data_IF_477847890816
#
_entry.id   IF_477847890816
#
_cell.length_a   1.000
_cell.length_b   1.000
_cell.length_c   1.000
_cell.angle_alpha   90.00
_cell.angle_beta   90.00
_cell.angle_gamma   90.00
#
_symmetry.space_group_name_H-M   'P 1'
#
loop_
_entity.id
_entity.type
_entity.pdbx_description
1 polymer ?
#
# COMPACT_ATOMS: atom_id res chain seq x y z
N UNK A 1 -3.88 -21.92 -6.81
CA UNK A 1 -4.03 -20.01 -7.01
C UNK A 1 -2.98 -19.39 -6.42
N UNK A 2 -1.95 -18.83 -6.49
CA UNK A 2 -1.01 -18.18 -6.10
C UNK A 2 -1.26 -17.02 -4.80
N UNK A 3 -0.66 -16.93 -3.80
CA UNK A 3 -1.61 -16.38 -2.58
C UNK A 3 -0.39 -15.50 -2.58
N UNK A 4 0.79 -15.26 -3.56
CA UNK A 4 1.42 -14.01 -3.22
C UNK A 4 1.32 -12.19 -3.54
N UNK A 5 1.79 -11.45 -3.42
CA UNK A 5 1.60 -10.30 -3.83
C UNK A 5 2.30 -9.91 -4.94
N UNK A 6 2.49 -9.89 -5.74
CA UNK A 6 3.64 -9.70 -6.91
C UNK A 6 3.54 -8.08 -7.55
N UNK A 7 4.54 -7.61 -7.30
CA UNK A 7 5.32 -6.02 -7.64
C UNK A 7 6.11 -6.07 -9.27
N UNK A 8 5.84 -5.26 -10.16
CA UNK A 8 7.00 -5.15 -11.15
C UNK A 8 6.77 -3.83 -11.27
N UNK A 9 8.52 -3.57 -10.97
CA UNK A 9 9.02 -2.24 -11.31
C UNK A 9 10.05 -2.19 -12.88
N UNK A 10 9.93 -0.77 -13.40
CA UNK A 10 11.23 -0.83 -14.08
C UNK A 10 12.56 -0.39 -13.93
N UNK A 11 13.50 -0.34 -14.14
CA UNK A 11 14.94 0.82 -13.73
C UNK A 11 14.32 1.43 -14.70
N UNK A 12 15.77 2.38 -14.26
CA UNK A 12 15.97 4.05 -15.51
C UNK A 12 16.51 3.28 -16.61
N UNK A 13 16.62 2.10 -16.95
CA UNK A 13 17.39 1.46 -18.32
C UNK A 13 15.92 0.89 -18.76
N UNK A 14 14.91 0.86 -17.94
CA UNK A 14 13.51 -0.13 -18.71
C UNK A 14 13.39 -1.40 -18.85
N UNK A 15 14.27 -1.65 -17.77
CA UNK A 15 14.11 -2.93 -17.91
C UNK A 15 12.80 -3.60 -17.25
N UNK A 16 12.36 -4.60 -17.47
CA UNK A 16 11.18 -5.41 -16.80
C UNK A 16 11.74 -6.30 -15.82
N UNK A 17 11.20 -6.26 -14.51
CA UNK A 17 12.02 -6.90 -13.73
C UNK A 17 10.17 -8.13 -12.84
N UNK A 18 10.72 -9.80 -13.17
CA UNK A 18 9.48 -10.04 -12.37
C UNK A 18 10.15 -11.12 -11.78
N UNK A 19 9.14 -11.26 -10.22
CA UNK A 19 9.78 -12.68 -9.34
C UNK A 19 8.86 -13.82 -10.03
N UNK A 20 9.59 -14.69 -10.01
CA UNK A 20 9.40 -16.26 -10.19
C UNK A 20 10.13 -16.70 -9.36
N UNK A 21 9.15 -17.57 -8.32
CA UNK A 21 9.82 -17.83 -6.66
C UNK A 21 11.02 -19.05 -7.54
N UNK A 22 11.17 -19.56 -8.95
CA UNK A 22 11.94 -20.67 -9.50
C UNK A 22 13.26 -19.80 -10.24
N UNK A 23 13.32 -19.26 -10.54
CA UNK A 23 14.08 -17.70 -11.39
C UNK A 23 15.42 -17.14 -10.24
N UNK A 24 16.39 -18.00 -10.35
CA UNK A 24 17.78 -17.41 -9.23
C UNK A 24 19.04 -16.67 -10.14
N UNK A 25 18.15 -15.30 -9.78
CA UNK A 25 18.78 -13.97 -10.34
C UNK A 25 18.30 -12.16 -10.20
N UNK A 26 19.03 -11.30 -10.10
CA UNK A 26 19.12 -10.31 -9.33
C UNK A 26 17.55 -9.16 -9.82
N UNK A 27 17.03 -8.84 -8.56
CA UNK A 27 16.45 -7.61 -8.44
C UNK A 27 14.55 -8.30 -8.84
N UNK A 28 14.16 -8.46 -7.92
CA UNK A 28 12.61 -8.52 -7.13
C UNK A 28 12.52 -7.17 -6.02
N UNK A 29 11.38 -7.40 -6.60
CA UNK A 29 10.22 -6.17 -5.34
C UNK A 29 9.43 -6.44 -4.83
N UNK A 30 10.14 -7.13 -3.90
CA UNK A 30 9.54 -8.34 -2.68
C UNK A 30 8.24 -9.46 -3.37
N UNK A 31 8.55 -10.41 -2.12
CA UNK A 31 7.09 -11.80 -2.24
C UNK A 31 6.61 -11.34 -1.04
N UNK A 32 5.47 -11.13 -0.84
CA UNK A 32 4.78 -10.73 0.60
C UNK A 32 4.51 -11.99 1.37
N UNK A 33 4.20 -11.93 2.20
CA UNK A 33 3.65 -13.11 2.48
C UNK A 33 2.22 -13.70 2.21
N UNK A 34 1.66 -15.45 2.47
CA UNK A 34 0.53 -16.06 1.96
C UNK A 34 -0.36 -14.59 2.17
N UNK A 35 -1.49 -14.32 1.54
CA UNK A 35 -2.84 -13.86 2.03
C UNK A 35 -3.66 -14.95 1.56
N UNK A 36 -4.39 -14.59 2.73
CA UNK A 36 -5.64 -15.56 2.34
C UNK A 36 -7.02 -15.55 1.31
N UNK A 37 -7.65 -15.91 0.62
CA UNK A 37 -8.55 -16.22 -0.36
C UNK A 37 -9.85 -15.21 0.63
N UNK A 38 -10.51 -14.62 0.02
CA UNK A 38 -11.63 -13.69 0.43
C UNK A 38 -11.63 -13.12 1.53
N UNK A 39 -10.53 -12.45 1.80
CA UNK A 39 -9.89 -11.57 2.90
C UNK A 39 -9.55 -10.24 2.24
N UNK A 40 -10.29 -9.04 3.15
CA UNK A 40 -9.75 -7.72 3.02
C UNK A 40 -8.47 -7.52 3.35
N UNK A 41 -7.37 -6.42 2.82
CA UNK A 41 -5.96 -6.32 3.15
C UNK A 41 -6.49 -4.78 2.58
N UNK A 42 -5.22 -4.02 3.41
CA UNK A 42 -4.66 -2.52 2.92
C UNK A 42 -3.25 -2.76 2.59
N UNK A 43 -3.06 -2.30 1.54
CA UNK A 43 -1.32 -2.49 1.20
C UNK A 43 -1.07 -1.30 0.43
N UNK A 44 -0.23 -0.84 0.99
CA UNK A 44 0.61 0.19 0.62
C UNK A 44 1.94 0.38 0.22
N UNK A 45 2.67 1.07 -0.86
CA UNK A 45 3.52 0.87 -1.50
C UNK A 45 4.57 2.49 -1.53
N UNK A 46 5.59 2.66 -1.02
CA UNK A 46 5.74 3.87 -0.48
C UNK A 46 7.31 3.79 -1.07
N UNK A 47 7.38 4.88 -1.91
CA UNK A 47 9.02 5.44 -2.59
C UNK A 47 9.71 6.67 -1.59
N UNK A 48 10.46 6.63 -1.32
CA UNK A 48 11.21 8.10 -1.14
C UNK A 48 12.41 8.36 -2.00
N UNK A 49 13.09 7.68 -3.08
CA UNK A 49 13.58 8.26 -4.25
C UNK A 49 14.87 7.22 -3.87
N UNK A 50 14.75 6.53 -2.71
CA UNK A 50 16.34 5.68 -2.26
C UNK A 50 16.32 4.48 -2.19
N UNK A 51 14.88 3.85 -1.66
CA UNK A 51 13.85 3.09 -1.30
C UNK A 51 12.27 2.58 -1.23
N UNK A 52 12.28 1.70 -1.86
CA UNK A 52 11.62 1.32 -1.99
C UNK A 52 10.17 0.37 -0.71
N UNK A 53 9.48 0.28 -0.22
CA UNK A 53 8.78 -0.49 1.01
C UNK A 53 7.42 -0.79 0.67
N UNK A 54 7.10 -2.07 0.95
CA UNK A 54 5.82 -2.47 0.68
C UNK A 54 5.30 -2.84 2.39
N UNK A 55 4.21 -2.53 2.48
CA UNK A 55 3.12 -2.45 3.81
C UNK A 55 1.86 -3.46 3.31
N UNK A 56 1.51 -4.13 4.53
CA UNK A 56 0.57 -5.00 4.40
C UNK A 56 0.11 -4.73 5.68
N UNK A 57 -1.26 -4.96 5.79
CA UNK A 57 -2.31 -4.97 6.97
C UNK A 57 -3.41 -5.91 6.53
N UNK A 58 -4.19 -6.84 7.51
CA UNK A 58 -4.91 -7.77 7.53
C UNK A 58 -6.38 -6.65 7.76
N UNK A 59 -7.41 -7.04 7.44
CA UNK A 59 -8.56 -5.93 8.01
C UNK A 59 -8.59 -6.30 10.02
N UNK A 60 -8.02 -7.10 9.86
CA UNK A 60 -8.41 -7.45 11.90
C UNK A 60 -7.05 -6.52 12.57
N UNK A 61 -5.77 -6.49 11.52
CA UNK A 61 -4.81 -5.77 12.29
C UNK A 61 -4.72 -4.08 12.58
N UNK A 62 -4.46 -3.78 13.86
CA UNK A 62 -4.25 -2.35 13.65
C UNK A 62 -3.42 -1.56 12.98
N UNK A 63 -2.21 -2.05 12.98
CA UNK A 63 -0.84 -1.60 12.17
C UNK A 63 -0.19 -2.55 10.84
N UNK A 64 0.07 -1.57 9.90
CA UNK A 64 0.61 -2.11 9.21
C UNK A 64 2.06 -2.72 9.15
N UNK A 65 2.47 -3.64 8.66
CA UNK A 65 3.67 -4.53 8.65
C UNK A 65 4.73 -4.50 7.54
N UNK A 66 5.94 -4.03 7.85
CA UNK A 66 6.48 -3.72 6.68
C UNK A 66 7.14 -5.56 6.30
N UNK A 67 6.51 -5.86 4.92
CA UNK A 67 6.65 -7.09 4.07
C UNK A 67 7.91 -7.33 3.32
N UNK A 68 8.37 -5.90 2.97
CA UNK A 68 9.73 -5.81 2.14
C UNK A 68 10.40 -4.65 2.08
N UNK A 69 11.94 -4.67 1.54
CA UNK A 69 12.31 -3.49 1.34
C UNK A 69 13.26 -3.59 0.49
N UNK A 70 13.24 -2.17 -0.67
CA UNK A 70 13.92 -2.88 -1.74
C UNK A 70 15.03 -1.72 -1.62
N UNK A 71 16.33 -1.94 -1.73
CA UNK A 71 17.68 -0.60 -1.80
C UNK A 71 17.82 -0.52 -3.65
N UNK A 72 17.35 0.68 -3.45
CA UNK A 72 17.42 1.12 -5.39
C UNK A 72 16.58 1.63 -5.77
N UNK A 73 16.89 3.17 -6.14
CA UNK A 73 16.24 3.99 -7.30
C UNK A 73 14.83 4.76 -6.71
N UNK A 74 14.12 5.36 -7.54
CA UNK A 74 12.84 5.91 -7.35
C UNK A 74 12.20 4.86 -8.22
N UNK A 75 10.84 4.85 -8.05
CA UNK A 75 9.93 4.47 -9.11
C UNK A 75 10.32 4.73 -10.76
N UNK A 76 10.32 3.91 -11.57
CA UNK A 76 10.90 4.18 -13.16
C UNK A 76 10.13 5.26 -13.45
N UNK A 77 10.45 6.11 -14.09
CA UNK A 77 9.68 7.29 -14.75
C UNK A 77 9.58 6.68 -16.35
N UNK A 78 7.73 6.70 -16.38
CA UNK A 78 7.49 6.20 -17.42
C UNK A 78 6.16 6.64 -18.02
N UNK A 79 6.36 6.19 -19.66
CA UNK A 79 4.72 6.85 -20.18
C UNK A 79 4.11 6.03 -20.31
N UNK A 80 4.03 4.78 -19.91
CA UNK A 80 3.14 3.34 -20.17
C UNK A 80 1.62 4.38 -18.95
N UNK A 81 0.68 3.54 -19.44
CA UNK A 81 -0.28 3.75 -18.98
C UNK A 81 0.12 3.03 -17.92
N UNK A 82 -0.85 3.28 -16.67
CA UNK A 82 -1.17 3.11 -15.26
C UNK A 82 -1.67 2.39 -15.39
N UNK A 83 -2.12 0.91 -14.30
CA UNK A 83 -2.95 -0.02 -14.22
C UNK A 83 -3.34 -0.68 -13.35
N UNK A 84 -4.30 -0.94 -12.54
CA UNK A 84 -4.56 -1.37 -11.38
C UNK A 84 -4.80 -2.88 -11.84
N UNK A 85 -5.08 -3.81 -10.54
CA UNK A 85 -5.04 -5.00 -10.95
C UNK A 85 -4.94 -5.97 -11.68
N UNK A 86 -3.68 -5.48 -12.66
CA UNK A 86 -3.41 -6.61 -13.32
C UNK A 86 -1.58 -6.27 -14.14
N UNK A 87 -0.40 -7.47 -14.28
CA UNK A 87 0.11 -7.09 -15.57
C UNK A 87 -0.08 -6.06 -16.62
N UNK A 88 1.28 -5.29 -16.66
CA UNK A 88 1.14 -4.45 -17.86
C UNK A 88 2.46 -4.53 -18.90
N UNK A 89 2.57 -6.11 -19.16
CA UNK A 89 3.73 -6.15 -20.48
C UNK A 89 2.83 -6.11 -21.78
N UNK A 90 3.21 -5.70 -22.49
CA UNK A 90 2.76 -6.05 -23.85
C UNK A 90 2.04 -5.79 -24.26
N UNK A 91 0.68 -4.53 -23.86
CA UNK A 91 -0.58 -4.69 -23.88
C UNK A 91 -1.90 -5.04 -23.08
N UNK A 92 -0.75 -6.13 -21.54
CA UNK A 92 -1.76 -6.55 -20.13
C UNK A 92 -1.81 -7.93 -20.17
N UNK A 93 -1.47 -8.27 -19.43
CA UNK A 93 -1.15 -9.79 -19.18
C UNK A 93 -1.73 -9.82 -17.60
N UNK A 94 -2.01 -10.89 -16.89
CA UNK A 94 -1.53 -11.24 -15.69
C UNK A 94 -3.08 -10.65 -14.67
N UNK A 95 -4.02 -10.58 -14.86
CA UNK A 95 -5.55 -9.98 -14.29
C UNK A 95 -5.48 -10.69 -12.90
N UNK A 96 -5.76 -9.70 -12.24
CA UNK A 96 -6.31 -9.84 -10.75
C UNK A 96 -7.74 -10.26 -10.68
N UNK A 97 -7.70 -11.60 -10.52
CA UNK A 97 -9.10 -11.76 -9.41
C UNK A 97 -9.55 -11.85 -8.33
N UNK A 98 -10.26 -10.63 -7.98
CA UNK A 98 -10.65 -10.00 -6.49
C UNK A 98 -11.41 -8.42 -7.02
N UNK A 99 -11.50 -7.76 -5.77
CA UNK A 99 -12.09 -6.19 -5.52
C UNK A 99 -10.65 -5.40 -5.13
N UNK A 100 -10.81 -4.52 -5.81
CA UNK A 100 -9.77 -3.20 -5.28
C UNK A 100 -11.27 -2.37 -4.76
N UNK A 101 -10.78 -1.16 -3.60
CA UNK A 101 -11.16 0.03 -3.18
C UNK A 101 -10.27 0.73 -2.54
N UNK A 102 -10.71 2.13 -2.75
CA UNK A 102 -10.35 3.48 -1.85
C UNK A 102 -8.30 3.67 -2.07
N UNK A 103 -8.63 3.18 -3.54
CA UNK A 103 -7.56 3.57 -4.45
C UNK A 103 -6.94 5.05 -3.78
N UNK A 104 -5.70 5.24 -4.15
CA UNK A 104 -4.62 6.76 -3.78
C UNK A 104 -3.33 6.41 -4.33
N UNK A 105 -3.42 7.78 -4.18
CA UNK A 105 -1.74 8.23 -5.15
C UNK A 105 -0.98 9.44 -4.23
N UNK A 106 -0.35 9.42 -3.62
CA UNK A 106 0.54 10.34 -2.88
C UNK A 106 1.53 10.88 -4.19
N UNK A 107 2.33 12.36 -3.79
CA UNK A 107 3.26 12.74 -4.54
C UNK A 107 4.26 12.69 -3.40
N UNK A 108 4.01 12.50 -2.52
CA UNK A 108 4.80 12.37 -0.83
C UNK A 108 5.32 10.88 -0.74
N UNK A 109 6.31 10.51 0.07
CA UNK A 109 6.22 9.03 0.50
C UNK A 109 6.00 9.37 2.05
N UNK A 110 4.77 8.48 2.27
CA UNK A 110 3.88 8.92 3.43
C UNK A 110 5.04 7.96 4.76
N UNK A 111 4.63 8.45 6.17
CA UNK A 111 4.96 7.93 7.04
C UNK A 111 3.65 6.30 7.35
N UNK A 112 4.11 5.75 8.26
CA UNK A 112 3.30 4.45 8.08
C UNK A 112 2.17 4.72 9.10
N UNK A 113 1.96 5.69 9.63
CA UNK A 113 1.04 5.94 10.00
C UNK A 113 0.20 6.92 9.29
N UNK A 114 0.58 7.78 8.37
CA UNK A 114 -0.58 8.59 7.79
C UNK A 114 -1.04 7.61 5.87
N UNK A 115 -0.68 6.13 6.57
CA UNK A 115 -1.20 5.26 5.26
C UNK A 115 -2.72 5.50 5.72
N UNK A 116 -3.04 4.87 4.56
CA UNK A 116 -5.19 4.61 4.46
C UNK A 116 -5.54 3.76 5.49
N UNK A 117 -6.47 3.68 6.30
CA UNK A 117 -6.99 2.84 6.78
C UNK A 117 -6.38 2.56 8.29
N UNK A 118 -4.91 3.56 8.53
CA UNK A 118 -5.08 3.55 10.05
C UNK A 118 -6.17 4.12 10.89
N UNK A 119 -6.24 3.70 11.89
CA UNK A 119 -7.48 4.13 12.77
C UNK A 119 -7.14 5.83 12.77
N UNK A 120 -7.40 6.89 12.62
CA UNK A 120 -6.89 8.46 12.71
C UNK A 120 -7.94 8.73 13.84
N UNK A 121 -7.29 8.84 15.38
CA UNK A 121 -8.24 9.05 16.20
C UNK A 121 -8.74 10.71 15.89
N UNK A 122 -10.26 10.61 15.79
CA UNK A 122 -10.73 11.52 16.00
C UNK A 122 -10.47 12.48 17.03
N UNK A 123 -9.50 13.83 16.51
CA UNK A 123 -9.72 14.71 17.82
C UNK A 123 -10.76 15.74 17.63
N UNK A 124 -11.88 15.62 16.80
CA UNK A 124 -12.94 16.46 16.88
C UNK A 124 -13.90 15.64 17.54
N UNK A 125 -14.19 14.36 17.54
CA UNK A 125 -14.97 13.77 18.07
C UNK A 125 -15.02 14.06 19.92
N UNK A 126 -13.87 13.99 20.05
CA UNK A 126 -13.43 13.85 21.89
C UNK A 126 -13.41 15.43 22.02
N UNK A 127 -13.47 16.32 21.41
CA UNK A 127 -13.27 18.10 21.23
C UNK A 127 -14.87 18.34 21.77
N UNK A 128 -15.69 17.77 20.46
CA UNK A 128 -17.36 18.21 20.82
C UNK A 128 -17.94 17.44 21.99
N UNK A 129 -17.46 16.14 22.48
CA UNK A 129 -18.22 16.12 23.62
C UNK A 129 -17.84 16.44 24.73
N UNK A 130 -16.52 17.12 24.48
CA UNK A 130 -16.22 17.84 26.18
C UNK A 130 -16.88 19.53 25.75
N UNK A 131 -16.57 19.72 24.50
CA UNK A 131 -17.59 21.19 24.68
C UNK A 131 -18.79 21.35 24.63
N UNK A 132 -19.88 19.90 24.50
CA UNK A 132 -20.93 19.44 24.70
C UNK A 132 -21.11 19.06 26.11
N UNK A 133 -20.63 18.60 26.95
CA UNK A 133 -20.45 18.04 28.44
C UNK A 133 -20.14 19.63 29.16
N UNK A 134 -19.27 20.79 28.99
CA UNK A 134 -19.00 21.94 29.36
C UNK A 134 -19.91 23.09 29.21
N UNK A 135 -20.54 22.56 28.21
CA UNK A 135 -22.15 23.91 28.00
C UNK A 135 -23.31 23.08 28.79
N UNK A 136 -23.55 22.05 28.89
CA UNK A 136 -24.73 21.04 29.59
C UNK A 136 -24.29 21.81 31.22
N UNK A 137 -23.05 21.56 31.97
CA UNK A 137 -22.35 21.45 33.03
C UNK A 137 -22.89 23.36 33.37
N UNK A 138 -22.19 23.94 31.91
CA UNK A 138 -22.15 25.74 32.42
C UNK A 138 -24.21 26.12 32.43
N UNK A 139 -24.96 25.45 31.69
CA UNK A 139 -26.06 25.46 32.38
C UNK A 139 -26.64 25.18 33.14
N UNK A 140 -26.50 24.58 34.35
CA UNK A 140 -26.58 24.07 35.37
C UNK A 140 -26.83 24.81 36.69
N UNK A 141 -26.27 25.97 36.29
CA UNK A 141 -25.63 27.11 37.34
C UNK A 141 -26.63 28.33 36.79
#
# INVERSE_FOLDING_TARGET
MDKKIHFYSYDSNNNFHITDPNQTGNTHFGVGDDIELDQWYSLALVGDGSTNKIFLKSADDSTYTLIHTHAGGALANSVATWVLGRGFFNGGADGFNGYLDDVRISDEALATQDLLGNVVPEPASASLLLLGLGALLARRK
#
